data_IF_981905034898
#
_entry.id   IF_981905034898
#
_cell.length_a   1.000
_cell.length_b   1.000
_cell.length_c   1.000
_cell.angle_alpha   90.00
_cell.angle_beta   90.00
_cell.angle_gamma   90.00
#
_symmetry.space_group_name_H-M   'P 1'
#
loop_
_entity.id
_entity.type
_entity.pdbx_description
1 polymer ?
#
# COMPACT_ATOMS: atom_id res chain seq x y z
N UNK A 1 -23.68 3.40 -8.79
CA UNK A 1 -23.22 4.98 -8.44
C UNK A 1 -24.30 5.56 -7.50
N UNK A 2 -23.76 6.30 -6.56
CA UNK A 2 -24.82 7.48 -5.97
C UNK A 2 -24.34 8.79 -6.38
N UNK A 3 -24.70 9.76 -7.00
CA UNK A 3 -24.52 10.76 -7.51
C UNK A 3 -24.97 11.72 -6.71
N UNK A 4 -25.44 11.46 -5.52
CA UNK A 4 -25.13 13.05 -4.80
C UNK A 4 -23.62 13.14 -3.56
N UNK A 5 -22.85 11.84 -4.13
CA UNK A 5 -21.91 11.45 -3.22
C UNK A 5 -20.67 11.07 -3.86
N UNK A 6 -20.75 11.13 -5.68
CA UNK A 6 -19.71 10.84 -6.74
C UNK A 6 -19.12 10.01 -5.81
N UNK A 7 -19.81 8.62 -5.73
CA UNK A 7 -19.38 7.51 -4.72
C UNK A 7 -20.00 6.19 -5.21
N UNK A 8 -18.91 5.15 -5.41
CA UNK A 8 -19.39 3.80 -6.33
C UNK A 8 -18.89 2.75 -4.78
N UNK A 9 -20.02 2.13 -4.42
CA UNK A 9 -19.90 0.73 -3.50
C UNK A 9 -20.19 -0.44 -4.22
N UNK A 10 -19.80 -1.54 -3.98
CA UNK A 10 -20.18 -3.23 -4.43
C UNK A 10 -21.26 -3.45 -3.85
N UNK A 11 -22.28 -3.80 -4.26
CA UNK A 11 -23.74 -4.19 -3.62
C UNK A 11 -23.28 -5.34 -2.70
N UNK A 12 -24.19 -5.74 -1.80
CA UNK A 12 -23.63 -6.82 -0.62
C UNK A 12 -23.92 -7.99 -1.20
N UNK A 13 -24.92 -8.09 -2.14
CA UNK A 13 -24.87 -9.96 -3.02
C UNK A 13 -23.98 -10.30 -3.80
N UNK A 14 -23.07 -8.74 -4.36
CA UNK A 14 -22.31 -9.42 -5.08
C UNK A 14 -20.99 -9.19 -4.13
N UNK A 15 -20.62 -8.32 -3.02
CA UNK A 15 -19.71 -8.76 -1.92
C UNK A 15 -19.80 -10.36 -1.67
N UNK A 16 -20.67 -11.09 -1.41
CA UNK A 16 -21.12 -12.34 -0.95
C UNK A 16 -20.47 -13.02 -1.74
N UNK A 17 -21.02 -13.09 -2.76
CA UNK A 17 -20.66 -13.72 -4.13
C UNK A 17 -19.19 -14.12 -4.75
N UNK A 18 -18.58 -12.64 -4.71
CA UNK A 18 -17.07 -12.17 -4.87
C UNK A 18 -16.00 -13.14 -3.73
N UNK A 19 -16.62 -12.90 -2.20
CA UNK A 19 -15.94 -13.32 -1.11
C UNK A 19 -15.71 -14.97 -1.29
N UNK A 20 -16.91 -15.55 -0.97
CA UNK A 20 -17.04 -16.75 -1.80
C UNK A 20 -16.33 -17.10 -3.08
N UNK A 21 -15.99 -16.50 -4.00
CA UNK A 21 -15.37 -17.20 -5.23
C UNK A 21 -13.72 -16.58 -4.88
N UNK A 22 -13.41 -16.11 -3.90
CA UNK A 22 -12.04 -15.67 -3.14
C UNK A 22 -11.56 -16.36 -2.47
N UNK A 23 -12.53 -17.14 -2.00
CA UNK A 23 -12.08 -18.46 -0.51
C UNK A 23 -12.39 -20.18 -1.32
N UNK A 24 -13.08 -19.96 -2.36
CA UNK A 24 -12.86 -21.28 -3.51
C UNK A 24 -11.40 -21.42 -3.95
N UNK A 25 -10.63 -20.71 -3.89
CA UNK A 25 -8.86 -21.06 -4.02
C UNK A 25 -8.15 -20.92 -2.80
N UNK A 26 -8.20 -20.17 -1.56
CA UNK A 26 -7.15 -20.40 -0.62
C UNK A 26 -7.06 -21.21 -0.48
N UNK A 27 -7.55 -22.53 0.03
CA UNK A 27 -6.95 -23.83 0.62
C UNK A 27 -6.71 -24.83 -0.29
N UNK A 28 -7.05 -24.49 -1.44
CA UNK A 28 -6.63 -25.11 -3.22
C UNK A 28 -4.85 -25.55 -3.19
N UNK A 29 -5.01 -26.63 -3.66
CA UNK A 29 -2.97 -26.82 -4.02
C UNK A 29 -3.39 -26.89 -5.71
N UNK A 30 -5.02 -26.77 -6.19
CA UNK A 30 -4.79 -26.91 -7.66
C UNK A 30 -6.22 -26.02 -7.97
N UNK A 31 -6.47 -25.64 -9.01
CA UNK A 31 -7.40 -24.38 -9.38
C UNK A 31 -7.45 -24.97 -10.98
N UNK A 32 -9.08 -25.37 -11.95
CA UNK A 32 -9.06 -25.10 -12.49
C UNK A 32 -8.80 -23.65 -13.47
N UNK A 33 -8.70 -24.29 -14.77
CA UNK A 33 -8.02 -22.63 -15.28
C UNK A 33 -8.66 -21.43 -15.53
N UNK A 34 -10.41 -21.96 -15.74
CA UNK A 34 -11.81 -21.35 -16.06
C UNK A 34 -11.96 -20.57 -14.90
N UNK A 35 -11.63 -21.08 -13.70
CA UNK A 35 -12.17 -20.56 -11.91
C UNK A 35 -11.49 -19.89 -11.54
N UNK A 36 -9.88 -19.96 -12.07
CA UNK A 36 -8.39 -18.73 -12.34
C UNK A 36 -9.04 -17.72 -12.81
N UNK A 37 -9.57 -17.48 -13.84
CA UNK A 37 -9.62 -16.44 -15.37
C UNK A 37 -11.10 -16.06 -14.45
N UNK A 38 -11.90 -16.67 -14.36
CA UNK A 38 -13.49 -15.67 -13.55
C UNK A 38 -12.57 -15.06 -12.13
N UNK A 39 -12.00 -15.30 -11.21
CA UNK A 39 -11.62 -14.65 -10.33
C UNK A 39 -10.57 -13.74 -10.58
N UNK A 40 -9.36 -13.68 -11.47
CA UNK A 40 -9.07 -12.69 -12.17
C UNK A 40 -9.57 -11.50 -12.72
N UNK A 41 -10.71 -12.39 -12.91
CA UNK A 41 -11.74 -10.89 -13.53
C UNK A 41 -12.26 -10.16 -12.45
N UNK A 42 -12.73 -10.93 -11.78
CA UNK A 42 -13.99 -10.55 -10.66
C UNK A 42 -12.74 -9.27 -9.71
N UNK A 43 -11.75 -9.91 -9.26
CA UNK A 43 -10.06 -8.52 -9.28
C UNK A 43 -10.10 -7.88 -9.93
N UNK A 44 -10.42 -7.53 -11.23
CA UNK A 44 -9.85 -6.43 -11.72
C UNK A 44 -10.94 -5.60 -11.70
N UNK A 45 -11.86 -5.86 -11.43
CA UNK A 45 -13.72 -5.31 -11.54
C UNK A 45 -14.05 -4.86 -10.40
N UNK A 46 -13.33 -5.39 -8.64
CA UNK A 46 -13.29 -4.99 -7.73
C UNK A 46 -12.48 -3.96 -7.59
N UNK A 47 -11.36 -4.01 -8.44
CA UNK A 47 -10.46 -2.84 -8.05
C UNK A 47 -10.77 -1.49 -9.10
N UNK A 48 -11.80 -1.58 -9.89
CA UNK A 48 -12.68 -0.43 -10.59
C UNK A 48 -13.47 0.38 -9.12
N UNK A 49 -13.46 -0.58 -8.00
CA UNK A 49 -14.37 0.10 -6.88
C UNK A 49 -13.12 0.58 -5.59
N UNK A 50 -12.35 -0.22 -6.28
CA UNK A 50 -11.22 -0.19 -4.75
C UNK A 50 -9.93 -0.35 -5.43
N UNK A 51 -9.34 1.12 -5.99
CA UNK A 51 -8.25 0.78 -6.65
C UNK A 51 -7.17 0.75 -5.87
N UNK A 52 -7.04 0.35 -4.49
CA UNK A 52 -5.85 0.17 -3.98
C UNK A 52 -5.24 -1.55 -3.51
N UNK A 53 -6.29 -2.12 -3.99
CA UNK A 53 -6.10 -3.57 -4.45
C UNK A 53 -5.50 -3.54 -5.67
N UNK A 54 -5.50 -2.66 -6.89
CA UNK A 54 -4.85 -3.33 -8.11
C UNK A 54 -3.53 -3.66 -7.89
N UNK A 55 -2.84 -3.76 -6.98
CA UNK A 55 -1.46 -4.14 -7.04
C UNK A 55 -1.57 -5.55 -6.78
N UNK A 56 -2.52 -5.81 -5.94
CA UNK A 56 -2.61 -7.41 -6.19
C UNK A 56 -3.52 -8.27 -7.15
N UNK A 57 -3.99 -7.42 -8.42
CA UNK A 57 -4.71 -8.16 -9.69
C UNK A 57 -3.44 -8.88 -10.46
N UNK A 58 -1.96 -8.12 -10.47
CA UNK A 58 -0.92 -9.03 -11.15
C UNK A 58 -0.74 -10.47 -10.72
N UNK A 59 -1.19 -10.58 -9.26
CA UNK A 59 -0.88 -12.06 -8.70
C UNK A 59 -1.93 -12.55 -9.75
N UNK A 60 -2.99 -12.45 -9.77
CA UNK A 60 -4.12 -13.67 -10.40
C UNK A 60 -3.46 -13.96 -11.63
N UNK A 61 -3.13 -12.82 -12.46
CA UNK A 61 -2.80 -12.75 -13.81
C UNK A 61 -1.60 -12.98 -14.18
N UNK A 62 -0.78 -13.46 -12.97
CA UNK A 62 0.62 -14.11 -13.03
C UNK A 62 0.82 -15.40 -13.11
N UNK A 63 -0.38 -16.03 -12.26
CA UNK A 63 -0.62 -17.34 -12.07
C UNK A 63 -1.67 -17.59 -13.05
N UNK A 64 -2.38 -17.07 -14.30
CA UNK A 64 -2.99 -17.42 -15.22
C UNK A 64 -1.75 -17.61 -16.14
N UNK A 65 -0.83 -16.87 -16.18
CA UNK A 65 0.22 -16.70 -17.69
C UNK A 65 1.28 -17.63 -17.28
N UNK A 66 1.47 -17.81 -15.83
CA UNK A 66 2.80 -18.48 -15.99
C UNK A 66 2.94 -19.91 -16.37
N UNK A 67 1.78 -20.94 -16.88
CA UNK A 67 2.12 -22.36 -17.41
C UNK A 67 0.86 -22.29 -18.53
N UNK A 68 0.50 -21.48 -19.47
CA UNK A 68 -0.43 -21.82 -20.92
C UNK A 68 -0.78 -22.91 -21.03
N UNK A 69 -0.31 -23.97 -21.16
CA UNK A 69 -0.71 -25.08 -21.34
C UNK A 69 -1.31 -26.33 -20.26
N UNK A 70 -1.32 -25.90 -18.75
CA UNK A 70 -1.62 -26.94 -17.58
C UNK A 70 -2.96 -26.46 -17.04
N UNK A 71 -3.87 -27.32 -17.39
CA UNK A 71 -5.01 -27.18 -16.12
C UNK A 71 -5.06 -28.12 -15.43
N UNK A 72 -5.70 -28.22 -13.95
CA UNK A 72 -5.88 -27.27 -13.33
C UNK A 72 -4.59 -26.35 -12.80
N UNK A 73 -4.62 -25.29 -12.89
CA UNK A 73 -3.27 -24.50 -12.35
C UNK A 73 -3.04 -24.94 -10.66
N UNK A 74 -1.74 -24.80 -10.80
CA UNK A 74 -0.87 -24.88 -9.22
C UNK A 74 -1.25 -23.54 -8.80
N UNK A 75 -1.95 -23.35 -7.49
CA UNK A 75 -2.25 -22.02 -6.23
C UNK A 75 -0.65 -22.32 -5.93
N UNK A 76 -0.54 -21.31 -6.08
CA UNK A 76 1.03 -20.70 -5.47
C UNK A 76 0.30 -19.69 -3.81
N UNK A 77 1.43 -19.98 -3.24
CA UNK A 77 1.09 -19.32 -1.93
C UNK A 77 0.61 -17.95 -1.85
N UNK A 78 1.17 -16.90 -2.72
CA UNK A 78 0.97 -15.64 -3.23
C UNK A 78 -0.35 -15.69 -3.96
N UNK A 79 -1.20 -16.35 -4.37
CA UNK A 79 -2.02 -16.75 -5.24
C UNK A 79 -3.16 -16.67 -3.65
N UNK A 80 -2.92 -17.73 -2.79
CA UNK A 80 -3.93 -17.85 -2.21
C UNK A 80 -4.43 -16.74 -1.03
N UNK A 81 -2.97 -16.00 -1.00
CA UNK A 81 -3.15 -15.01 -0.11
C UNK A 81 -3.48 -13.38 -0.37
N UNK A 82 -3.73 -13.39 -2.27
CA UNK A 82 -4.07 -12.56 -3.02
C UNK A 82 -5.76 -12.93 -2.36
N UNK A 83 -6.19 -13.89 -2.87
CA UNK A 83 -7.37 -14.26 -2.47
C UNK A 83 -8.03 -13.67 -0.76
N UNK A 84 -7.22 -14.16 0.01
CA UNK A 84 -7.68 -14.00 0.94
C UNK A 84 -7.69 -12.72 1.33
N UNK A 85 -6.83 -12.08 0.87
CA UNK A 85 -6.74 -10.52 1.05
C UNK A 85 -8.20 -9.60 0.50
N UNK A 86 -8.06 -9.92 -0.59
CA UNK A 86 -10.03 -9.96 -1.42
C UNK A 86 -11.20 -10.19 -0.61
N UNK A 87 -10.70 -11.12 -0.09
CA UNK A 87 -11.96 -11.75 0.76
C UNK A 87 -12.48 -10.78 1.78
N UNK A 88 -11.19 -10.16 2.80
CA UNK A 88 -11.09 -9.78 3.94
C UNK A 88 -11.63 -8.71 3.72
N UNK A 89 -11.37 -7.90 2.95
CA UNK A 89 -11.65 -6.70 2.41
C UNK A 89 -13.12 -6.64 1.75
N UNK A 90 -13.28 -7.30 1.20
CA UNK A 90 -14.81 -7.50 0.68
C UNK A 90 -15.77 -7.79 1.81
N UNK A 91 -15.27 -8.82 2.68
CA UNK A 91 -16.02 -8.89 4.17
C UNK A 91 -16.29 -7.22 4.92
N UNK A 92 -15.11 -6.70 5.24
CA UNK A 92 -14.98 -5.85 6.32
C UNK A 92 -15.07 -4.24 5.38
N UNK A 93 -15.54 -4.12 4.57
CA UNK A 93 -15.12 -2.85 3.84
C UNK A 93 -17.45 -2.89 3.82
N UNK A 94 -18.19 -2.94 4.07
CA UNK A 94 -18.97 -2.89 4.01
C UNK A 94 -19.85 -1.93 3.45
N UNK A 95 -19.13 0.07 3.69
CA UNK A 95 -19.99 0.60 3.57
C UNK A 95 -18.71 1.80 2.71
N UNK A 96 -17.64 0.78 2.20
CA UNK A 96 -16.51 1.53 1.53
C UNK A 96 -17.12 2.29 0.12
N UNK A 97 -16.68 3.56 0.29
CA UNK A 97 -17.17 4.11 -1.02
C UNK A 97 -15.70 4.88 -1.74
N UNK A 98 -15.48 3.85 -3.22
CA UNK A 98 -14.74 4.74 -3.65
C UNK A 98 -15.17 5.85 -4.53
N UNK A 99 -14.66 7.37 -4.61
CA UNK A 99 -14.61 8.80 -4.92
C UNK A 99 -14.20 7.95 -6.30
N UNK A 100 -15.18 8.40 -7.50
CA UNK A 100 -15.08 8.17 -8.83
C UNK A 100 -14.00 9.61 -9.31
N UNK A 101 -13.11 10.24 -8.79
CA UNK A 101 -12.24 10.72 -9.56
C UNK A 101 -11.05 10.42 -9.75
N UNK A 102 -11.16 9.58 -10.69
CA UNK A 102 -9.94 9.22 -11.73
C UNK A 102 -8.94 9.88 -12.53
N UNK A 103 -9.26 11.46 -12.35
CA UNK A 103 -8.07 12.06 -12.87
C UNK A 103 -8.39 13.13 -11.82
N UNK A 104 -6.69 12.81 -11.00
CA UNK A 104 -5.91 13.77 -9.69
C UNK A 104 -5.46 15.12 -10.78
N UNK A 105 -6.39 16.09 -10.75
CA UNK A 105 -5.21 17.40 -10.90
C UNK A 105 -4.28 17.70 -9.31
N UNK A 106 -3.39 17.09 -9.59
CA UNK A 106 -2.08 17.57 -8.43
C UNK A 106 -2.54 18.78 -7.23
N UNK A 107 -2.71 19.78 -8.36
CA UNK A 107 -3.00 21.22 -8.08
C UNK A 107 -4.70 21.22 -7.18
N UNK A 108 -5.07 20.08 -6.74
CA UNK A 108 -5.98 20.10 -6.33
C UNK A 108 -6.38 19.58 -5.24
N UNK A 109 -5.33 18.39 -4.74
CA UNK A 109 -5.16 17.45 -3.65
C UNK A 109 -5.39 18.30 -2.57
N UNK A 110 -6.06 17.54 -1.55
CA UNK A 110 -6.54 18.27 -0.22
C UNK A 110 -5.34 17.74 0.86
N UNK A 111 -4.70 16.74 0.38
CA UNK A 111 -4.09 16.19 1.41
C UNK A 111 -2.20 15.72 0.48
N UNK A 112 -0.97 16.47 1.05
CA UNK A 112 -0.08 16.21 1.00
C UNK A 112 0.88 15.27 1.16
N UNK A 113 1.39 14.08 1.57
CA UNK A 113 2.57 13.32 1.74
C UNK A 113 3.64 13.04 1.18
N UNK A 114 4.85 13.63 2.42
CA UNK A 114 5.93 12.77 1.66
C UNK A 114 6.48 11.47 2.17
N UNK A 115 6.79 10.62 1.83
CA UNK A 115 7.47 9.59 2.54
C UNK A 115 8.83 8.91 2.17
N UNK A 116 9.44 8.27 3.24
CA UNK A 116 10.85 7.90 3.06
C UNK A 116 11.12 6.89 3.65
N UNK A 117 12.24 6.50 3.44
CA UNK A 117 13.02 4.79 3.76
C UNK A 117 14.49 5.09 3.69
N UNK A 118 15.00 4.69 5.03
CA UNK A 118 16.35 4.05 5.45
C UNK A 118 16.77 3.06 5.30
N UNK A 119 17.94 2.31 4.61
CA UNK A 119 18.47 1.35 5.27
C UNK A 119 19.21 1.09 6.38
N UNK A 120 19.76 0.58 6.50
CA UNK A 120 20.88 -0.18 7.50
C UNK A 120 21.71 0.72 7.70
N UNK A 121 22.64 1.71 8.68
CA UNK A 121 23.46 1.65 8.79
C UNK A 121 24.27 1.36 9.70
N UNK A 122 25.14 -0.20 10.08
CA UNK A 122 25.75 -0.72 10.95
C UNK A 122 27.12 0.28 11.54
N UNK A 123 27.84 1.04 10.33
CA UNK A 123 28.53 2.02 11.00
C UNK A 123 28.40 2.64 12.00
N UNK A 124 27.34 2.94 11.58
CA UNK A 124 26.32 4.24 12.82
C UNK A 124 25.44 4.04 13.61
N UNK A 125 25.15 2.19 14.13
CA UNK A 125 24.42 1.55 14.84
C UNK A 125 23.20 2.09 14.36
N UNK A 126 22.50 2.48 13.08
CA UNK A 126 21.47 2.65 12.68
C UNK A 126 20.65 1.82 12.03
N UNK A 127 19.64 1.98 12.95
CA UNK A 127 18.44 0.79 12.06
C UNK A 127 17.68 1.05 10.95
N UNK A 128 17.12 0.26 9.84
CA UNK A 128 16.40 0.58 8.95
C UNK A 128 14.87 1.60 9.50
N UNK A 129 14.83 2.52 9.03
CA UNK A 129 13.63 3.38 8.84
C UNK A 129 12.84 3.69 8.13
N UNK A 130 11.51 4.10 8.71
CA UNK A 130 10.40 4.36 7.60
C UNK A 130 9.51 5.84 8.20
N UNK A 131 9.46 6.92 7.28
CA UNK A 131 8.94 8.08 7.66
C UNK A 131 7.86 8.26 6.75
N UNK A 132 7.02 9.58 7.56
CA UNK A 132 5.82 10.08 6.44
C UNK A 132 5.84 11.31 7.29
N UNK A 133 5.55 12.60 6.66
CA UNK A 133 5.15 13.88 6.80
C UNK A 133 3.84 13.85 6.25
N UNK A 134 2.73 14.32 6.18
CA UNK A 134 1.54 15.02 6.16
C UNK A 134 1.57 16.14 5.99
N UNK A 135 2.23 16.98 5.20
CA UNK A 135 2.63 18.40 4.83
C UNK A 135 1.44 18.95 4.96
N UNK A 136 0.09 18.98 4.42
CA UNK A 136 -1.04 20.31 4.27
C UNK A 136 -1.53 20.22 5.38
N UNK A 137 -1.34 19.41 7.32
CA UNK A 137 -1.69 18.83 8.27
C UNK A 137 -0.89 19.74 9.55
N UNK A 138 0.42 19.52 9.06
CA UNK A 138 1.79 19.48 9.92
C UNK A 138 1.51 18.31 10.58
N UNK A 139 1.65 17.15 10.06
CA UNK A 139 1.97 16.05 11.07
C UNK A 139 2.79 15.28 10.69
N UNK A 140 3.56 14.59 11.30
CA UNK A 140 4.83 13.72 10.86
C UNK A 140 5.08 12.63 11.90
N UNK A 141 5.20 11.35 11.39
CA UNK A 141 5.66 10.10 12.01
C UNK A 141 6.55 9.18 11.36
N UNK A 142 7.48 8.73 12.49
CA UNK A 142 8.83 7.84 12.03
C UNK A 142 8.88 6.88 13.27
N UNK A 143 9.27 5.43 12.39
CA UNK A 143 9.63 4.37 13.32
C UNK A 143 10.50 3.45 12.59
N UNK A 144 11.04 2.72 13.39
CA UNK A 144 11.97 1.32 12.64
C UNK A 144 11.34 0.60 12.15
N UNK A 145 11.58 0.01 11.20
CA UNK A 145 11.12 -0.84 10.47
C UNK A 145 10.94 -2.67 11.04
N UNK A 146 9.67 -2.69 11.36
CA UNK A 146 9.50 -3.68 12.41
C UNK A 146 10.07 -5.28 12.06
N UNK A 147 10.94 -6.27 13.27
CA UNK A 147 11.21 -7.26 12.50
C UNK A 147 9.93 -8.19 12.19
N UNK A 148 9.29 -8.01 12.19
CA UNK A 148 8.63 -9.23 12.36
C UNK A 148 7.86 -8.92 10.49
N UNK A 149 8.42 -7.67 9.94
CA UNK A 149 8.31 -7.73 8.70
C UNK A 149 9.75 -7.71 7.96
N UNK A 150 10.99 -7.59 8.82
CA UNK A 150 11.76 -8.19 8.29
C UNK A 150 12.16 -9.75 8.22
N UNK A 151 11.67 -10.26 9.12
CA UNK A 151 11.36 -11.88 9.10
C UNK A 151 10.59 -12.44 8.26
N UNK A 152 9.80 -11.82 7.63
CA UNK A 152 8.65 -11.75 6.36
C UNK A 152 9.34 -12.01 5.11
N UNK A 153 10.52 -11.11 4.95
CA UNK A 153 10.91 -10.54 3.52
C UNK A 153 12.49 -11.68 3.61
N UNK A 154 12.52 -12.63 4.33
CA UNK A 154 13.61 -13.62 4.55
C UNK A 154 13.35 -14.50 3.23
N UNK A 155 14.78 -15.00 2.49
CA UNK A 155 16.11 -14.77 2.90
C UNK A 155 16.45 -13.86 2.18
N UNK A 156 16.32 -12.34 2.69
CA UNK A 156 17.01 -11.24 2.27
C UNK A 156 16.92 -9.83 3.08
N UNK A 157 17.84 -8.84 2.60
CA UNK A 157 17.34 -7.74 3.46
C UNK A 157 15.95 -7.22 2.83
N UNK A 158 15.61 -6.52 3.69
CA UNK A 158 14.46 -5.34 3.43
C UNK A 158 15.08 -4.45 1.88
N UNK A 159 14.42 -4.87 0.87
CA UNK A 159 15.04 -3.39 -0.44
C UNK A 159 14.03 -2.54 0.05
N UNK A 160 15.41 -1.09 -1.00
CA UNK A 160 14.49 -0.08 -0.88
C UNK A 160 13.61 0.06 -1.86
N UNK A 161 12.69 -0.63 -2.43
CA UNK A 161 11.46 -0.57 -3.10
C UNK A 161 10.62 -0.99 -2.09
N UNK A 162 11.20 -2.09 -1.55
CA UNK A 162 9.61 -2.54 -0.27
C UNK A 162 9.99 -1.49 0.90
N UNK A 163 11.16 -0.92 1.50
CA UNK A 163 10.53 -0.10 2.47
C UNK A 163 10.22 1.15 1.84
N UNK A 164 10.41 1.91 0.84
CA UNK A 164 9.47 2.80 0.38
C UNK A 164 8.29 2.59 0.06
N UNK A 165 7.44 1.14 -0.21
CA UNK A 165 6.29 1.10 -0.67
C UNK A 165 5.86 0.69 1.13
N UNK A 166 6.64 0.47 2.30
CA UNK A 166 5.93 0.21 3.17
C UNK A 166 5.84 1.56 3.83
N UNK A 167 6.10 2.52 3.67
CA UNK A 167 6.11 4.07 3.80
C UNK A 167 4.60 4.33 3.77
N UNK A 168 4.16 3.52 2.88
CA UNK A 168 2.43 3.88 2.27
C UNK A 168 1.88 3.36 3.01
N UNK A 169 2.04 2.12 3.72
CA UNK A 169 1.20 1.93 4.56
C UNK A 169 1.34 2.52 5.89
N UNK A 170 2.76 2.74 6.31
CA UNK A 170 2.50 4.04 7.60
C UNK A 170 1.75 5.15 7.54
N UNK A 171 2.10 5.91 6.45
CA UNK A 171 1.32 7.15 6.27
C UNK A 171 -0.26 6.95 6.37
N UNK A 172 -0.80 6.01 5.80
CA UNK A 172 -2.32 5.38 5.58
C UNK A 172 -2.77 4.74 6.84
N UNK A 173 -1.83 3.92 7.78
CA UNK A 173 -2.42 3.59 9.01
C UNK A 173 -2.32 4.50 10.00
N UNK A 174 -1.49 5.02 10.12
CA UNK A 174 -1.00 6.56 11.15
C UNK A 174 -2.19 7.52 10.70
N UNK A 175 -2.36 7.96 9.39
CA UNK A 175 -2.99 9.39 9.21
C UNK A 175 -4.34 9.45 9.27
N UNK A 176 -5.19 7.65 9.11
CA UNK A 176 -6.34 7.22 8.64
C UNK A 176 -7.27 8.32 8.95
N UNK A 177 -7.45 9.10 10.29
CA UNK A 177 -8.39 9.50 10.71
C UNK A 177 -8.59 11.01 9.85
N UNK A 178 -7.81 11.86 9.71
CA UNK A 178 -7.58 12.25 8.92
C UNK A 178 -7.09 12.72 7.33
N UNK A 179 -6.68 11.11 6.67
CA UNK A 179 -7.09 11.56 5.07
C UNK A 179 -7.94 10.67 4.89
N UNK A 180 -9.40 10.41 5.59
CA UNK A 180 -10.63 9.42 5.32
C UNK A 180 -11.56 10.76 4.46
N UNK A 181 -11.70 10.43 3.23
CA UNK A 181 -12.69 11.23 2.00
C UNK A 181 -11.57 12.27 1.15
N UNK A 182 -10.36 12.55 1.81
CA UNK A 182 -9.77 13.27 0.94
C UNK A 182 -8.85 12.55 -0.17
N UNK A 183 -9.01 13.79 -1.47
CA UNK A 183 -7.79 13.51 -1.91
C UNK A 183 -6.15 13.80 -2.29
N UNK A 184 -5.52 12.58 -1.43
CA UNK A 184 -4.33 12.63 -1.20
C UNK A 184 -3.25 12.35 -2.29
N UNK A 185 -2.39 13.32 -2.39
CA UNK A 185 -0.97 13.52 -3.16
C UNK A 185 0.41 12.88 -2.47
N UNK A 186 0.66 11.62 -2.91
CA UNK A 186 1.99 11.49 -2.27
C UNK A 186 3.40 11.15 -3.07
N UNK A 187 3.82 11.69 -2.39
CA UNK A 187 5.23 11.99 -2.91
C UNK A 187 6.60 11.30 -2.14
N UNK A 188 7.06 10.75 -3.39
CA UNK A 188 8.63 9.49 -2.96
C UNK A 188 9.75 9.91 -3.98
N UNK A 189 10.93 10.28 -3.85
CA UNK A 189 12.21 9.70 -4.49
C UNK A 189 12.77 8.71 -5.16
N UNK A 190 11.61 7.88 -4.75
CA UNK A 190 11.61 6.67 -5.55
C UNK A 190 10.79 6.47 -6.88
N UNK A 191 12.05 6.52 -7.84
CA UNK A 191 11.18 5.90 -9.14
C UNK A 191 10.24 5.05 -9.10
N UNK A 192 11.39 3.91 -8.79
CA UNK A 192 10.73 2.54 -8.61
C UNK A 192 9.42 2.14 -8.37
N UNK A 193 8.91 3.17 -6.87
CA UNK A 193 8.06 3.26 -6.14
C UNK A 193 6.50 4.23 -6.87
N UNK A 194 7.08 5.09 -7.28
CA UNK A 194 5.87 5.76 -8.52
C UNK A 194 5.84 5.35 -9.77
N UNK A 195 6.38 4.45 -10.51
CA UNK A 195 6.14 4.30 -11.59
C UNK A 195 5.07 2.70 -11.39
N UNK A 196 5.37 1.62 -10.13
CA UNK A 196 4.62 0.89 -10.09
C UNK A 196 3.34 1.30 -9.35
N UNK A 197 2.83 1.89 -8.26
CA UNK A 197 2.03 2.27 -8.05
C UNK A 197 1.21 3.19 -9.03
N UNK A 198 1.67 3.95 -9.80
CA UNK A 198 0.82 4.54 -11.08
C UNK A 198 0.40 3.34 -12.07
N UNK A 199 1.36 2.64 -12.37
CA UNK A 199 1.10 1.14 -13.34
C UNK A 199 -0.02 0.03 -12.42
N UNK A 200 -0.28 0.22 -11.29
CA UNK A 200 -0.50 -0.69 -10.08
C UNK A 200 0.50 -2.12 -10.77
N UNK A 201 1.46 -2.02 -11.11
CA UNK A 201 2.32 -3.28 -11.03
C UNK A 201 3.31 -3.28 -9.76
N UNK A 202 2.69 -4.49 -9.45
CA UNK A 202 3.93 -5.39 -8.60
C UNK A 202 5.02 -5.98 -10.14
N UNK A 203 5.61 -4.89 -10.62
CA UNK A 203 6.91 -5.19 -11.29
C UNK A 203 7.54 -7.28 -11.14
N UNK A 204 8.05 -7.19 -11.79
CA UNK A 204 8.60 -9.17 -11.84
C UNK A 204 9.99 -9.41 -10.42
N UNK A 205 9.31 -8.30 -9.67
CA UNK A 205 10.20 -8.55 -8.41
C UNK A 205 9.91 -9.98 -7.76
N UNK A 206 11.28 -10.74 -7.83
CA UNK A 206 10.89 -11.62 -6.88
C UNK A 206 11.18 -11.39 -5.37
N UNK A 207 10.84 -10.51 -5.50
CA UNK A 207 11.56 -9.96 -3.96
C UNK A 207 10.07 -10.16 -3.05
N UNK A 208 9.62 -11.21 -2.20
CA UNK A 208 8.71 -11.42 -1.38
C UNK A 208 8.46 -10.02 -0.13
N UNK A 209 9.20 -9.23 -0.39
CA UNK A 209 9.60 -8.04 0.60
C UNK A 209 8.44 -7.23 0.08
N UNK A 210 8.86 -6.76 -1.44
CA UNK A 210 7.77 -5.34 -2.36
C UNK A 210 6.69 -6.21 -2.24
N UNK A 211 5.52 -7.25 -2.51
CA UNK A 211 4.67 -8.15 -2.65
C UNK A 211 3.69 -7.65 -1.58
N UNK A 212 4.68 -8.13 -0.14
CA UNK A 212 4.38 -7.59 1.24
C UNK A 212 3.91 -5.99 1.56
N UNK A 213 4.87 -5.55 1.25
CA UNK A 213 4.65 -4.26 1.55
C UNK A 213 3.22 -3.56 1.14
N UNK A 214 3.17 -3.70 -0.30
CA UNK A 214 2.37 -3.70 -1.01
C UNK A 214 0.89 -3.91 -0.59
N UNK A 215 1.03 -5.23 0.10
CA UNK A 215 -0.38 -5.90 0.81
C UNK A 215 -0.61 -4.97 2.21
N UNK A 216 0.42 -4.73 2.38
CA UNK A 216 0.14 -3.46 3.69
C UNK A 216 -0.39 -2.44 3.86
N UNK A 217 0.19 -1.62 2.57
CA UNK A 217 -0.22 -0.38 1.86
C UNK A 217 -1.78 0.02 1.16
N UNK A 218 -2.10 -1.58 0.86
CA UNK A 218 -3.05 -1.60 0.17
C UNK A 218 -4.76 -2.09 0.98
N UNK A 219 -4.44 -3.03 2.21
CA UNK A 219 -5.60 -3.07 3.61
C UNK A 219 -5.11 -1.64 4.40
N UNK A 220 -4.37 -0.94 4.44
CA UNK A 220 -4.07 0.38 4.83
C UNK A 220 -5.04 1.17 4.49
N UNK A 221 -4.90 1.77 3.21
CA UNK A 221 -5.29 2.58 2.21
C UNK A 221 -7.23 1.88 2.12
N UNK A 222 -7.49 1.45 2.62
CA UNK A 222 -8.72 0.54 2.23
C UNK A 222 -9.41 0.72 3.72
N UNK A 223 -8.86 0.44 4.70
CA UNK A 223 -9.67 0.71 5.88
C UNK A 223 -9.32 2.03 6.49
N UNK A 224 -8.49 3.24 6.20
CA UNK A 224 -8.64 4.55 6.05
C UNK A 224 -9.56 5.15 4.78
N UNK A 225 -9.85 4.02 3.77
CA UNK A 225 -11.19 5.20 3.26
C UNK A 225 -9.92 6.11 2.08
N UNK A 226 -9.00 5.92 2.16
CA UNK A 226 -8.27 6.68 1.40
C UNK A 226 -7.41 6.11 -0.25
N UNK A 227 -7.56 7.22 -0.98
CA UNK A 227 -6.44 6.99 -2.46
C UNK A 227 -5.78 7.96 -2.82
N UNK A 228 -4.51 7.27 -2.59
CA UNK A 228 -3.22 8.09 -2.97
C UNK A 228 -2.83 8.10 -4.21
N UNK A 229 -2.68 9.01 -5.10
CA UNK A 229 -2.06 9.51 -6.24
C UNK A 229 -0.62 9.48 -6.18
N UNK A 230 0.40 9.15 -6.60
CA UNK A 230 1.92 9.08 -6.45
C UNK A 230 2.23 9.95 -7.65
N UNK A 231 3.73 10.94 -7.14
CA UNK A 231 4.19 11.70 -7.56
C UNK A 231 5.62 11.57 -6.89
N UNK A 232 6.91 11.13 -8.32
CA UNK A 232 7.97 11.61 -7.89
C UNK A 232 8.83 12.91 -7.75
N UNK A 233 9.27 13.03 -6.28
CA UNK A 233 9.64 14.81 -6.09
C UNK A 233 11.87 14.24 -5.94
N UNK A 234 11.98 14.87 -6.03
CA UNK A 234 13.72 15.74 -5.84
C UNK A 234 14.29 15.24 -4.25
N UNK A 235 15.41 14.36 -4.25
CA UNK A 235 15.49 13.88 -2.88
C UNK A 235 15.65 15.21 -1.91
N UNK A 236 16.49 16.41 -2.22
CA UNK A 236 16.68 17.46 -1.40
C UNK A 236 15.52 18.27 -1.05
N UNK A 237 13.79 17.71 -1.95
CA UNK A 237 12.61 18.19 -1.76
C UNK A 237 11.68 17.35 -0.70
N UNK A 238 12.30 16.57 -0.47
CA UNK A 238 11.40 15.54 0.37
C UNK A 238 11.64 15.74 2.14
N UNK A 239 10.28 16.21 2.42
CA UNK A 239 10.26 16.61 3.74
C UNK A 239 10.69 15.69 5.09
N UNK A 240 10.10 14.17 4.77
CA UNK A 240 10.95 13.15 5.38
C UNK A 240 12.66 12.30 5.78
N UNK A 241 12.97 13.00 4.57
CA UNK A 241 14.22 12.66 4.29
C UNK A 241 15.00 12.78 5.97
N UNK A 242 15.04 13.92 6.60
CA UNK A 242 16.09 14.13 7.68
C UNK A 242 15.53 12.94 9.03
N UNK A 243 14.29 12.55 9.11
CA UNK A 243 13.47 11.74 9.81
C UNK A 243 14.49 10.31 9.99
N UNK A 244 14.88 9.68 8.75
CA UNK A 244 15.02 8.15 8.45
C UNK A 244 16.92 8.23 8.51
N UNK A 245 16.99 9.83 7.82
CA UNK A 245 18.34 9.10 7.81
C UNK A 245 19.51 9.16 8.53
N UNK A 246 21.03 8.47 8.68
CA UNK A 246 21.37 8.07 9.67
C UNK A 246 22.54 9.43 10.27
N UNK A 247 22.14 10.38 9.40
CA UNK A 247 22.98 11.94 10.21
C UNK A 247 21.84 13.27 10.39
N UNK A 248 19.94 12.01 10.21
CA UNK A 248 19.33 13.17 10.32
C UNK A 248 18.50 13.47 11.45
N UNK A 249 17.94 13.76 11.49
CA UNK A 249 17.64 14.39 13.12
C UNK A 249 15.49 15.62 13.03
N UNK A 250 15.56 15.56 14.63
CA UNK A 250 14.16 15.36 14.45
C UNK A 250 14.17 17.48 13.97
N UNK A 251 15.70 17.94 14.58
CA UNK A 251 15.67 18.95 14.57
C UNK A 251 16.03 19.54 13.42
N UNK A 252 16.62 19.01 12.31
CA UNK A 252 17.03 18.71 10.67
C UNK A 252 15.54 18.85 10.02
N UNK A 253 14.87 17.99 10.64
CA UNK A 253 13.62 18.13 9.55
C UNK A 253 12.93 19.27 9.88
N UNK A 254 12.87 19.92 11.33
CA UNK A 254 12.08 21.27 11.86
C UNK A 254 12.31 22.07 11.07
N UNK A 255 13.85 22.36 10.83
CA UNK A 255 14.41 23.70 10.19
C UNK A 255 14.75 23.39 8.90
N UNK A 256 14.40 22.26 7.87
CA UNK A 256 13.77 22.19 6.69
C UNK A 256 12.03 22.09 6.24
N UNK A 257 11.56 22.17 7.30
CA UNK A 257 10.05 22.46 7.35
C UNK A 257 10.38 23.91 7.36
N UNK A 258 10.73 24.84 8.54
CA UNK A 258 10.80 26.57 8.79
C UNK A 258 11.16 26.81 7.52
N UNK A 259 12.35 26.04 6.71
CA UNK A 259 12.79 26.96 5.83
C UNK A 259 12.35 26.98 4.55
N UNK A 260 10.97 26.07 4.51
CA UNK A 260 10.00 26.29 3.27
C UNK A 260 8.64 27.14 3.22
N UNK A 261 9.04 27.31 4.71
CA UNK A 261 7.95 28.60 4.96
C UNK A 261 6.69 28.13 5.07
N UNK A 262 6.57 26.80 5.75
CA UNK A 262 5.51 26.41 5.97
C UNK A 262 5.15 26.14 7.13
N UNK A 263 3.56 26.67 7.63
CA UNK A 263 3.15 27.28 8.76
C UNK A 263 3.60 26.33 9.95
N UNK A 264 3.34 26.97 11.56
CA UNK A 264 3.46 26.08 12.21
C UNK A 264 4.31 25.31 12.85
N UNK A 265 4.77 24.71 13.72
CA UNK A 265 5.53 23.34 14.26
C UNK A 265 4.80 22.18 13.87
N UNK A 266 5.38 21.31 12.93
CA UNK A 266 4.32 19.98 12.93
C UNK A 266 4.11 19.28 14.41
N UNK A 267 2.97 17.79 14.37
CA UNK A 267 3.22 17.45 15.09
C UNK A 267 3.40 16.24 15.08
N UNK A 268 4.14 15.20 16.22
CA UNK A 268 4.44 14.31 15.94
C UNK A 268 2.99 12.79 16.39
N UNK A 269 2.87 12.11 15.22
CA UNK A 269 1.99 11.00 15.46
C UNK A 269 2.64 9.95 15.78
N UNK A 270 1.79 9.02 17.15
CA UNK A 270 2.53 7.89 17.25
C UNK A 270 2.21 7.08 15.90
N UNK A 271 3.08 6.19 15.35
CA UNK A 271 3.29 5.45 14.18
C UNK A 271 2.39 4.02 14.31
N UNK A 272 1.45 4.23 13.14
CA UNK A 272 1.02 2.93 12.81
C UNK A 272 0.90 2.23 11.68
N UNK A 273 0.83 0.91 11.59
CA UNK A 273 0.96 -0.09 10.78
C UNK A 273 0.22 -0.90 11.21
N UNK A 274 -0.70 -0.97 9.46
CA UNK A 274 -2.16 -2.76 9.23
C UNK A 274 -1.58 -3.66 10.53
N UNK A 275 -2.64 -3.98 11.17
CA UNK A 275 -2.24 -5.45 12.52
C UNK A 275 -1.94 -6.42 11.02
N UNK A 276 -0.86 -7.20 11.34
CA UNK A 276 -0.43 -8.16 9.70
C UNK A 276 -1.87 -8.93 10.33
N UNK A 277 -2.46 -8.96 9.54
CA UNK A 277 -3.66 -9.97 9.62
C UNK A 277 -3.32 -11.41 10.15
N UNK A 278 -3.58 -12.02 11.31
CA UNK A 278 -2.93 -13.05 12.23
C UNK A 278 -2.96 -14.38 11.21
N UNK A 279 -2.84 -14.09 9.75
CA UNK A 279 -2.29 -15.58 9.01
C UNK A 279 -0.81 -15.25 8.25
N UNK A 280 -0.30 -14.28 8.91
CA UNK A 280 1.34 -13.80 8.50
C UNK A 280 1.88 -14.79 9.43
N UNK A 281 1.66 -15.10 10.32
CA UNK A 281 2.38 -15.88 11.31
C UNK A 281 2.25 -17.18 11.13
N UNK A 282 1.55 -17.93 10.36
CA UNK A 282 1.96 -19.07 10.08
C UNK A 282 2.24 -19.45 8.54
N UNK A 283 3.19 -20.32 8.68
CA UNK A 283 4.62 -20.62 7.94
C UNK A 283 4.12 -21.21 6.41
#
# INVERSE_FOLDING_TARGET
LHPETDSMMIPSDKRKKYSALMESIENKSFIPYERLEQVAGVASWVTGVLPPLAPLVQVFYRSLHAEPNLSPRRVSHSLSRAARIFREVLYRAPNQIATLERNFDTANADAIIHGDWAGDNPSKDHPQKIAAVLVSHGLYTVMDVPMWFKDACLPGPVSPNAGETLCIALAAATFSDTLTGLRTEYFSDSSGLVLRSKHFQSGPSNSKAIDRAFELGAIALVEANACFSYTKMPRDHNLSDPLVNANGSVDMFLQKWSSRGLPGVPSFVKPRLPKPLQFWTQP
#
